data_IF_740629987193
#
_entry.id   IF_740629987193
#
_cell.length_a   1.000
_cell.length_b   1.000
_cell.length_c   1.000
_cell.angle_alpha   90.00
_cell.angle_beta   90.00
_cell.angle_gamma   90.00
#
_symmetry.space_group_name_H-M   'P 1'
#
loop_
_entity.id
_entity.type
_entity.pdbx_description
1 polymer ?
#
# COMPACT_ATOMS: atom_id res chain seq x y z
N UNK A 1 -18.81 -9.97 22.32
CA UNK A 1 -17.65 -9.02 21.24
C UNK A 1 -18.12 -10.21 19.64
N UNK A 2 -18.12 -8.64 18.88
CA UNK A 2 -18.59 -9.38 18.04
C UNK A 2 -16.98 -9.62 16.62
N UNK A 3 -16.94 -11.15 16.43
CA UNK A 3 -16.06 -11.29 15.78
C UNK A 3 -15.75 -10.42 14.69
N UNK A 4 -14.68 -9.75 14.02
CA UNK A 4 -14.29 -9.25 12.64
C UNK A 4 -14.72 -10.05 11.35
N UNK A 5 -14.79 -9.81 10.30
CA UNK A 5 -14.35 -10.57 9.49
C UNK A 5 -13.14 -10.66 8.58
N UNK A 6 -12.98 -11.66 7.82
CA UNK A 6 -11.51 -11.86 7.57
C UNK A 6 -10.91 -10.09 6.51
N UNK A 7 -11.55 -9.33 5.80
CA UNK A 7 -11.48 -8.16 5.55
C UNK A 7 -11.31 -7.32 6.49
N UNK A 8 -12.07 -7.05 7.60
CA UNK A 8 -11.63 -6.20 8.70
C UNK A 8 -10.78 -6.52 9.22
N UNK A 9 -10.42 -7.89 9.86
CA UNK A 9 -9.46 -8.06 10.77
C UNK A 9 -7.96 -8.22 9.58
N UNK A 10 -7.52 -8.13 8.75
CA UNK A 10 -6.69 -8.31 7.77
C UNK A 10 -6.42 -6.56 7.75
N UNK A 11 -7.98 -5.94 7.34
CA UNK A 11 -7.11 -4.68 7.05
C UNK A 11 -6.97 -3.58 8.69
N UNK A 12 -7.23 -4.01 9.67
CA UNK A 12 -6.86 -3.74 10.90
C UNK A 12 -5.29 -4.19 10.82
N UNK A 13 -4.64 -5.40 10.77
CA UNK A 13 -3.41 -5.40 10.42
C UNK A 13 -2.67 -4.53 9.68
N UNK A 14 -2.73 -4.03 8.59
CA UNK A 14 -2.52 -3.51 7.13
C UNK A 14 -2.07 -1.93 7.95
N UNK A 15 -3.43 -1.49 8.78
CA UNK A 15 -3.10 -0.14 9.09
C UNK A 15 -2.08 -0.09 10.50
N UNK A 16 -2.07 -1.19 11.27
CA UNK A 16 -1.06 -1.07 12.11
C UNK A 16 0.34 -1.33 11.11
N UNK A 17 0.44 -2.21 10.16
CA UNK A 17 2.07 -1.97 9.30
C UNK A 17 1.76 -0.76 8.62
N UNK A 18 1.25 -0.06 8.76
CA UNK A 18 1.28 1.75 8.29
C UNK A 18 2.14 2.44 9.41
N UNK A 19 1.38 2.29 10.60
CA UNK A 19 2.40 2.98 11.52
C UNK A 19 4.09 2.79 11.55
N UNK A 20 4.85 2.14 10.59
CA UNK A 20 5.47 2.01 10.59
C UNK A 20 6.40 2.76 9.66
N UNK A 21 5.45 3.76 8.81
CA UNK A 21 5.82 4.49 7.75
C UNK A 21 7.05 5.67 8.01
N UNK A 22 7.74 5.44 7.45
CA UNK A 22 8.79 6.66 7.26
C UNK A 22 8.67 7.54 6.74
N UNK A 23 8.03 8.05 6.27
CA UNK A 23 7.45 9.51 5.14
C UNK A 23 6.93 10.16 6.13
N UNK A 24 7.15 11.51 5.91
CA UNK A 24 6.75 12.77 6.94
C UNK A 24 5.16 13.37 6.46
N UNK A 25 5.01 12.38 5.32
CA UNK A 25 3.46 13.37 4.32
C UNK A 25 2.38 12.15 4.71
N UNK A 26 3.05 11.01 5.00
CA UNK A 26 1.44 10.10 4.97
C UNK A 26 2.02 8.81 5.48
N UNK A 27 1.11 7.79 5.70
CA UNK A 27 1.83 6.99 6.75
C UNK A 27 0.72 5.85 5.49
N UNK A 28 0.93 4.94 4.81
CA UNK A 28 0.50 3.74 4.53
C UNK A 28 0.92 2.37 4.60
N UNK A 29 0.15 1.55 4.76
CA UNK A 29 0.40 -0.11 4.82
C UNK A 29 -0.46 -0.52 3.70
N UNK A 30 0.58 -1.83 3.42
CA UNK A 30 0.03 -2.75 2.52
C UNK A 30 0.27 -4.19 3.08
N UNK A 31 -0.68 -5.22 2.64
CA UNK A 31 -0.13 -6.49 2.92
C UNK A 31 -0.97 -7.60 1.68
N UNK A 32 0.07 -8.41 1.73
CA UNK A 32 -0.68 -9.55 1.01
C UNK A 32 -1.18 -10.80 1.62
N UNK A 33 -2.01 -11.15 0.70
CA UNK A 33 -2.88 -12.04 2.01
C UNK A 33 -3.14 -13.51 0.70
N UNK A 34 -2.61 -15.15 1.11
CA UNK A 34 -3.14 -15.64 0.24
C UNK A 34 -3.79 -16.91 0.72
N UNK A 35 -5.11 -17.41 0.79
CA UNK A 35 -5.62 -18.43 1.50
C UNK A 35 -5.61 -18.13 2.88
N UNK A 36 -6.23 -16.94 3.49
CA UNK A 36 -5.93 -16.54 4.42
C UNK A 36 -4.59 -16.22 5.67
N UNK A 37 -3.71 -16.47 4.79
CA UNK A 37 -2.46 -16.05 5.30
C UNK A 37 -1.79 -15.03 4.93
N UNK A 38 -1.20 -14.42 5.70
CA UNK A 38 -0.14 -12.95 5.28
C UNK A 38 1.48 -13.08 4.58
N UNK A 39 1.45 -13.22 3.52
CA UNK A 39 2.58 -13.47 2.72
C UNK A 39 3.30 -12.51 2.74
N UNK A 40 3.26 -11.24 2.82
CA UNK A 40 3.91 -10.14 2.76
C UNK A 40 3.56 -8.86 3.06
N UNK A 41 3.76 -8.19 4.04
CA UNK A 41 3.77 -6.59 4.34
C UNK A 41 4.96 -5.50 3.40
N UNK A 42 4.50 -4.13 3.98
CA UNK A 42 4.80 -2.89 3.19
C UNK A 42 4.08 -1.73 3.32
N UNK A 43 5.17 -0.57 4.13
CA UNK A 43 4.47 0.59 4.23
C UNK A 43 5.64 1.20 3.70
N UNK A 44 5.12 2.63 3.31
CA UNK A 44 5.67 3.58 2.04
C UNK A 44 7.03 4.18 3.43
N UNK A 45 8.30 3.72 2.85
CA UNK A 45 9.36 4.45 3.66
C UNK A 45 10.63 4.11 2.64
N UNK A 46 11.82 4.70 2.70
CA UNK A 46 12.94 4.69 2.27
C UNK A 46 13.28 3.30 1.61
N UNK A 47 14.51 2.98 0.44
CA UNK A 47 14.92 1.90 0.52
C UNK A 47 15.96 1.27 1.51
N UNK A 48 16.19 0.07 1.88
CA UNK A 48 16.62 -0.58 3.11
C UNK A 48 18.35 0.11 3.29
N UNK A 49 18.20 0.39 4.48
CA UNK A 49 19.40 0.84 4.59
C UNK A 49 19.99 2.30 4.35
N UNK A 50 18.80 2.40 3.45
CA UNK A 50 19.08 4.28 3.25
C UNK A 50 18.57 5.54 4.17
N UNK A 51 19.05 6.58 4.61
CA UNK A 51 18.35 7.50 5.57
C UNK A 51 16.99 7.34 5.02
N UNK A 52 16.14 7.75 6.65
CA UNK A 52 14.45 7.85 6.18
C UNK A 52 14.45 9.48 6.14
N UNK A 53 13.56 10.11 5.27
CA UNK A 53 12.74 11.31 5.40
C UNK A 53 12.48 11.75 7.02
N UNK A 54 11.74 11.08 8.21
CA UNK A 54 12.01 11.26 9.04
C UNK A 54 13.56 11.98 9.54
N UNK A 55 14.48 11.25 9.12
CA UNK A 55 15.81 12.08 9.73
C UNK A 55 15.91 13.37 8.49
N UNK A 56 16.13 12.95 7.51
CA UNK A 56 16.47 14.19 6.32
C UNK A 56 15.86 14.89 5.99
N UNK A 57 14.55 14.78 5.84
CA UNK A 57 13.56 15.75 5.57
C UNK A 57 12.99 15.39 4.34
N UNK A 58 11.62 15.74 3.53
CA UNK A 58 11.31 15.60 2.11
C UNK A 58 11.64 16.66 1.14
N UNK A 59 12.55 15.89 0.28
CA UNK A 59 12.96 16.28 -0.93
C UNK A 59 11.54 17.46 -1.51
N UNK A 60 10.37 16.82 -1.85
CA UNK A 60 9.11 17.24 -2.76
C UNK A 60 8.34 18.19 -1.61
N UNK A 61 8.91 17.90 -0.21
CA UNK A 61 8.41 19.36 0.68
C UNK A 61 8.98 20.23 0.36
N UNK A 62 10.53 20.18 0.14
CA UNK A 62 11.71 21.16 0.34
C UNK A 62 11.49 21.94 -1.20
N UNK A 63 11.14 21.34 -2.42
CA UNK A 63 10.68 21.67 -3.55
C UNK A 63 9.13 22.41 -3.46
N UNK A 64 8.73 22.33 -2.41
CA UNK A 64 7.23 22.97 -2.89
C UNK A 64 6.19 22.21 -3.64
N UNK A 65 6.35 20.78 -4.08
CA UNK A 65 5.46 19.90 -4.36
C UNK A 65 4.59 19.34 -4.02
N UNK A 66 3.09 19.73 -4.75
CA UNK A 66 1.62 18.98 -3.85
C UNK A 66 2.07 17.32 -3.85
N UNK A 67 1.35 17.27 -2.28
CA UNK A 67 1.19 15.41 -2.31
C UNK A 67 0.46 14.68 -3.10
N UNK A 68 0.76 13.82 -3.89
CA UNK A 68 0.60 12.72 -5.12
C UNK A 68 1.46 13.41 -6.32
N UNK A 69 2.31 14.44 -6.32
CA UNK A 69 2.86 14.62 -7.81
C UNK A 69 4.38 14.72 -7.44
N UNK A 70 4.75 14.08 -8.51
CA UNK A 70 6.05 14.07 -8.65
C UNK A 70 6.82 12.91 -8.34
N UNK A 71 6.53 11.67 -7.88
CA UNK A 71 6.95 10.49 -7.50
C UNK A 71 7.81 10.17 -7.10
N UNK A 72 8.44 10.55 -8.50
CA UNK A 72 9.90 10.39 -8.77
C UNK A 72 10.84 10.78 -8.01
N UNK A 73 11.10 11.94 -7.31
CA UNK A 73 11.80 12.18 -6.65
C UNK A 73 11.93 12.09 -5.12
N UNK A 74 10.70 11.12 -4.84
CA UNK A 74 10.51 10.84 -3.32
C UNK A 74 11.21 9.78 -3.06
N UNK A 75 12.15 9.48 -2.25
CA UNK A 75 13.11 8.66 -1.61
C UNK A 75 12.62 7.19 -1.34
N UNK A 76 11.11 7.48 -0.78
CA UNK A 76 10.88 6.43 -0.36
C UNK A 76 10.30 5.61 -1.13
N UNK A 77 10.15 4.05 -1.41
CA UNK A 77 9.35 3.26 -1.84
C UNK A 77 7.89 3.18 -1.07
N UNK A 78 6.60 2.49 -2.44
CA UNK A 78 4.94 2.71 -2.00
C UNK A 78 5.29 1.64 -1.41
N UNK A 79 4.31 1.51 -0.20
CA UNK A 79 4.00 0.42 0.83
C UNK A 79 3.56 -0.95 -0.19
N UNK A 80 2.60 -0.85 -1.42
CA UNK A 80 2.57 -1.83 -2.22
C UNK A 80 3.70 -2.22 -2.79
N UNK A 81 4.62 -1.05 -3.48
CA UNK A 81 5.99 -1.53 -4.53
C UNK A 81 6.83 -2.52 -2.83
N UNK A 82 6.62 -2.37 -1.78
CA UNK A 82 7.69 -2.72 -0.31
C UNK A 82 6.83 -3.95 -0.45
N UNK A 83 5.39 -4.58 -0.43
CA UNK A 83 4.91 -5.65 -0.33
C UNK A 83 5.36 -6.52 -1.73
N UNK A 84 5.18 -6.11 -2.39
CA UNK A 84 5.55 -7.07 -3.54
C UNK A 84 6.88 -7.40 -3.79
N UNK A 85 7.92 -6.53 -3.43
CA UNK A 85 9.12 -7.06 -3.88
C UNK A 85 9.30 -7.73 -2.39
N UNK A 86 9.09 -7.56 -1.51
CA UNK A 86 8.93 -8.76 -0.03
C UNK A 86 8.70 -9.83 -0.59
N UNK A 87 8.08 -9.90 -1.31
CA UNK A 87 6.88 -11.14 -1.78
C UNK A 87 7.93 -12.03 -2.49
N UNK A 88 8.54 -11.40 -3.50
CA UNK A 88 9.16 -11.40 -4.72
C UNK A 88 10.59 -12.15 -4.01
N UNK A 89 10.90 -11.31 -3.14
CA UNK A 89 12.21 -11.77 -2.42
C UNK A 89 12.64 -12.85 -1.97
N UNK A 90 11.26 -13.19 -1.20
CA UNK A 90 10.97 -14.66 -0.83
C UNK A 90 10.76 -15.64 -1.35
N UNK A 91 10.57 -15.08 -2.70
CA UNK A 91 10.26 -16.67 -3.67
C UNK A 91 8.65 -16.90 -3.67
N UNK A 92 8.14 -16.14 -2.64
CA UNK A 92 6.31 -16.53 -2.32
C UNK A 92 5.54 -15.78 -3.73
N UNK A 93 4.84 -16.98 -4.43
CA UNK A 93 4.18 -16.77 -5.49
C UNK A 93 2.33 -15.65 -4.95
N UNK A 94 2.94 -14.30 -5.49
CA UNK A 94 1.11 -13.86 -5.12
C UNK A 94 0.05 -14.16 -6.41
N UNK A 95 0.39 -15.09 -7.28
CA UNK A 95 -1.00 -15.29 -7.71
C UNK A 95 -1.88 -15.65 -7.20
N UNK A 96 -3.11 -14.94 -7.87
CA UNK A 96 -4.64 -15.37 -7.07
C UNK A 96 -4.41 -14.74 -5.13
N UNK A 97 -3.51 -13.81 -5.11
CA UNK A 97 -3.63 -13.22 -3.57
C UNK A 97 -4.52 -11.87 -3.38
N UNK A 98 -4.85 -11.66 -2.27
CA UNK A 98 -5.75 -10.05 -1.98
C UNK A 98 -4.75 -9.81 -1.27
N UNK A 99 -4.47 -8.33 -2.26
CA UNK A 99 -3.77 -7.04 -1.63
C UNK A 99 -4.81 -6.36 -0.54
N UNK A 100 -4.23 -6.06 0.94
CA UNK A 100 -4.77 -4.84 1.26
C UNK A 100 -3.83 -3.71 1.98
N UNK A 101 -4.58 -2.51 1.09
CA UNK A 101 -4.19 -1.30 1.53
C UNK A 101 -4.55 -0.48 2.17
N UNK A 102 -4.18 0.50 2.97
CA UNK A 102 -4.58 1.54 3.49
C UNK A 102 -5.11 2.66 2.86
N UNK A 103 -4.86 3.04 1.56
CA UNK A 103 -5.19 3.85 0.60
C UNK A 103 -5.15 3.40 -1.13
N UNK A 104 -5.78 3.71 -1.95
CA UNK A 104 -5.84 3.00 -3.18
C UNK A 104 -4.51 3.45 -3.55
N UNK A 105 -4.24 2.05 -4.62
CA UNK A 105 -2.74 2.64 -5.34
C UNK A 105 -2.63 3.62 -6.26
N UNK A 106 -1.38 4.31 -6.59
CA UNK A 106 -1.50 4.78 -7.98
C UNK A 106 -1.07 4.15 -8.82
N UNK A 107 -1.56 4.88 -9.92
CA UNK A 107 -0.75 4.42 -11.22
C UNK A 107 -0.26 3.00 -11.49
N UNK A 108 1.77 3.95 -11.01
CA UNK A 108 2.57 2.96 -10.85
C UNK A 108 2.45 1.72 -10.48
N UNK A 109 1.82 1.63 -8.61
CA UNK A 109 1.29 0.34 -7.78
C UNK A 109 0.16 -0.11 -8.34
N UNK A 110 -0.54 0.25 -9.13
CA UNK A 110 -1.70 -0.15 -10.20
C UNK A 110 -1.16 -1.32 -10.83
N UNK A 111 0.15 -1.06 -11.61
CA UNK A 111 0.61 -2.10 -12.95
C UNK A 111 1.41 -2.99 -12.36
N UNK A 112 1.85 -2.84 -11.37
CA UNK A 112 2.72 -3.83 -10.61
C UNK A 112 1.78 -4.72 -9.80
N UNK A 113 0.87 -4.30 -9.15
CA UNK A 113 -0.46 -5.02 -8.68
C UNK A 113 -0.59 -6.03 -9.41
N UNK A 114 -1.13 -5.37 -10.84
CA UNK A 114 -2.01 -6.48 -11.74
C UNK A 114 -0.34 -7.41 -12.31
N UNK A 115 0.34 -7.24 -12.50
CA UNK A 115 1.56 -7.63 -13.47
C UNK A 115 1.66 -9.19 -12.04
N UNK A 116 1.46 -9.03 -10.93
CA UNK A 116 2.41 -9.82 -9.97
C UNK A 116 1.10 -11.15 -9.72
N UNK A 117 -0.18 -10.76 -10.47
CA UNK A 117 -1.18 -11.90 -10.25
C UNK A 117 -2.22 -11.54 -9.41
N UNK A 118 -2.12 -10.42 -8.65
CA UNK A 118 -3.14 -10.43 -7.57
C UNK A 118 -4.48 -10.45 -7.92
N UNK A 119 -5.57 -11.07 -7.51
CA UNK A 119 -7.08 -10.82 -8.21
C UNK A 119 -8.04 -9.98 -7.53
N UNK A 120 -7.85 -9.65 -6.28
CA UNK A 120 -8.57 -8.43 -5.33
C UNK A 120 -7.90 -7.89 -4.74
N UNK A 121 -8.47 -6.44 -4.80
CA UNK A 121 -7.76 -5.59 -4.00
C UNK A 121 -8.94 -4.88 -2.70
N UNK A 122 -8.40 -4.31 -1.32
CA UNK A 122 -9.41 -4.22 -0.64
C UNK A 122 -8.96 -3.05 0.20
N UNK A 123 -9.44 -1.70 -0.45
CA UNK A 123 -8.75 -0.30 0.17
C UNK A 123 -9.86 0.68 1.65
N UNK A 124 -8.86 1.03 1.90
CA UNK A 124 -9.07 1.62 3.08
C UNK A 124 -9.78 2.96 2.52
N UNK A 125 -8.60 3.88 1.77
CA UNK A 125 -9.58 5.37 1.30
C UNK A 125 -9.48 5.24 0.01
N UNK A 126 -10.33 5.82 -0.67
CA UNK A 126 -9.83 6.20 -1.96
C UNK A 126 -9.14 7.54 -2.25
N UNK A 127 -7.93 7.30 -2.95
CA UNK A 127 -7.15 8.48 -3.64
C UNK A 127 -7.54 8.89 -5.29
N UNK A 128 -7.66 10.09 -5.26
CA UNK A 128 -7.66 10.14 -6.58
C UNK A 128 -6.90 9.61 -7.35
N UNK A 129 -6.92 8.62 -8.58
CA UNK A 129 -5.86 8.37 -9.88
C UNK A 129 -6.43 7.93 -10.73
N UNK A 130 -7.31 8.81 -11.75
CA UNK A 130 -8.39 8.23 -12.88
C UNK A 130 -7.23 6.86 -13.76
N UNK A 131 -5.71 7.35 -13.92
CA UNK A 131 -5.81 6.59 -14.33
C UNK A 131 -5.55 4.96 -13.51
N UNK A 132 -5.01 5.02 -12.64
CA UNK A 132 -4.88 3.50 -11.43
C UNK A 132 -6.39 3.12 -11.74
N UNK A 133 -7.23 3.86 -11.58
CA UNK A 133 -8.48 3.54 -11.05
C UNK A 133 -9.13 2.74 -12.67
N UNK A 134 -9.10 3.02 -13.90
CA UNK A 134 -9.14 3.01 -14.92
C UNK A 134 -8.58 1.39 -15.79
N UNK A 135 -7.42 1.12 -15.14
CA UNK A 135 -6.22 -0.14 -14.93
C UNK A 135 -7.28 -0.86 -14.48
N UNK A 136 -7.36 -0.95 -13.60
CA UNK A 136 -8.17 -1.84 -12.05
C UNK A 136 -9.25 -1.97 -12.98
N UNK A 137 -10.23 -1.63 -13.63
CA UNK A 137 -11.18 -1.88 -14.57
C UNK A 137 -10.87 -2.73 -15.24
N UNK A 138 -10.47 -2.03 -16.07
CA UNK A 138 -9.90 -2.71 -17.19
C UNK A 138 -9.15 -4.45 -16.98
N UNK A 139 -8.50 -4.69 -16.00
CA UNK A 139 -7.81 -5.66 -15.56
C UNK A 139 -8.86 -7.30 -14.88
N UNK A 140 -9.62 -6.80 -14.55
CA UNK A 140 -10.83 -7.53 -14.11
C UNK A 140 -10.49 -7.98 -12.89
N UNK A 141 -9.81 -6.97 -11.56
CA UNK A 141 -9.16 -7.17 -10.29
C UNK A 141 -10.54 -6.45 -9.81
N UNK A 142 -10.94 -7.77 -8.59
CA UNK A 142 -11.89 -7.01 -7.85
C UNK A 142 -11.72 -6.08 -6.94
N UNK A 143 -12.19 -5.04 -6.83
CA UNK A 143 -12.18 -3.88 -5.67
C UNK A 143 -12.79 -3.71 -4.79
N UNK A 144 -12.83 -4.23 -3.27
CA UNK A 144 -13.45 -3.65 -2.15
C UNK A 144 -12.90 -2.20 -1.57
N UNK A 145 -13.97 -1.52 -1.20
CA UNK A 145 -13.69 -0.30 -0.48
C UNK A 145 -14.06 -0.69 0.95
N UNK A 146 -13.32 -0.83 2.30
CA UNK A 146 -13.40 -1.37 3.36
C UNK A 146 -13.14 0.44 4.19
N UNK A 147 -13.81 1.20 4.60
CA UNK A 147 -13.27 2.14 5.67
C UNK A 147 -13.36 1.90 7.18
N UNK A 148 -12.29 1.82 7.65
CA UNK A 148 -12.21 0.89 9.51
C UNK A 148 -12.06 3.03 9.94
N UNK A 149 -13.30 2.54 11.29
CA UNK A 149 -12.69 3.66 12.00
C UNK A 149 -11.33 3.87 12.32
N UNK A 150 -10.24 5.25 11.94
CA UNK A 150 -9.30 5.14 12.34
C UNK A 150 -8.86 5.03 14.27
N UNK A 151 -8.10 4.24 14.16
CA UNK A 151 -7.44 4.41 15.95
C UNK A 151 -7.48 5.89 16.56
N UNK A 152 -7.60 6.14 17.76
CA UNK A 152 -7.19 7.29 18.24
C UNK A 152 -5.99 7.52 18.11
N UNK A 153 -5.85 8.73 17.50
CA UNK A 153 -4.10 9.21 17.43
C UNK A 153 -3.43 8.95 16.52
N UNK A 154 -4.13 8.05 15.45
CA UNK A 154 -3.57 7.85 14.15
C UNK A 154 -3.65 8.83 12.83
#
# INVERSE_FOLDING_TARGET
>A
MKRPTWDEYFMKITMLVAERSTCMRRMVGAIIVKDKRIVSTGYNGAPKGLKHCLEIGCLREEMGIPSGERHELCRGAHAEQNAIIQAAGSGTSMNGATMYCTDSPCSTCTKMIINSGIKRIVLGKKYPDELGENLISESGIETVYLALETVPGS
#
